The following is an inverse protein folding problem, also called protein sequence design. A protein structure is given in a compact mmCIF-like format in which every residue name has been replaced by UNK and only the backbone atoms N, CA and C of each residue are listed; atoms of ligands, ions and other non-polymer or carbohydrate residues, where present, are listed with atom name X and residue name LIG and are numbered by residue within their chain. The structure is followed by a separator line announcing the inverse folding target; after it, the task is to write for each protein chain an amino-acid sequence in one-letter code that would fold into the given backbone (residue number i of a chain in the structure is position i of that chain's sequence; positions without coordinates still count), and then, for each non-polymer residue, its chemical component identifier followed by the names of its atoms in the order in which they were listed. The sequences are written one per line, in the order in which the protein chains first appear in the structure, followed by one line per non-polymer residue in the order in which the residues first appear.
data_IF_289068161537
#
_entry.id   IF_289068161537
#
_cell.length_a   1.000
_cell.length_b   1.000
_cell.length_c   1.000
_cell.angle_alpha   90.00
_cell.angle_beta   90.00
_cell.angle_gamma   90.00
#
_symmetry.space_group_name_H-M   'P 1'
#
loop_
_entity.id
_entity.type
_entity.pdbx_description
1 polymer ?
#
# COMPACT_ATOMS: atom_id res chain seq x y z
N UNK A 1 14.45 -13.79 24.52
CA UNK A 1 14.46 -12.94 23.32
C UNK A 1 14.15 -13.46 22.09
N UNK A 2 12.62 -12.29 21.76
CA UNK A 2 11.92 -12.87 20.59
C UNK A 2 12.88 -12.72 19.18
N UNK A 3 13.11 -13.25 18.53
CA UNK A 3 13.49 -13.54 16.85
C UNK A 3 13.05 -12.54 16.08
N UNK A 4 13.51 -11.82 15.53
CA UNK A 4 12.95 -10.76 14.28
C UNK A 4 12.53 -11.94 13.28
N UNK A 5 11.21 -11.79 12.24
CA UNK A 5 10.74 -12.29 11.72
C UNK A 5 10.86 -12.06 9.86
N UNK A 6 11.56 -12.74 9.33
CA UNK A 6 11.43 -11.82 7.95
C UNK A 6 11.18 -13.04 7.22
N UNK A 7 9.81 -12.34 6.35
CA UNK A 7 8.80 -13.33 5.27
C UNK A 7 9.82 -12.84 3.96
N UNK A 8 10.56 -14.01 3.83
CA UNK A 8 11.60 -13.91 2.75
C UNK A 8 10.90 -13.43 1.39
N UNK A 9 11.82 -12.85 0.31
CA UNK A 9 11.20 -13.37 -0.85
C UNK A 9 10.92 -14.38 -2.05
N UNK A 10 9.48 -13.90 -1.99
CA UNK A 10 8.96 -15.22 -2.97
C UNK A 10 8.39 -15.99 -1.88
N UNK A 11 8.62 -16.41 -0.87
CA UNK A 11 8.65 -17.20 -0.33
C UNK A 11 7.20 -17.99 -0.52
N UNK A 12 6.11 -17.21 -0.94
CA UNK A 12 4.48 -17.57 -1.36
C UNK A 12 4.34 -17.29 -2.70
N UNK A 13 5.60 -17.05 -3.50
CA UNK A 13 5.42 -16.54 -5.05
C UNK A 13 4.50 -17.22 -5.65
N UNK A 14 3.95 -17.01 -6.94
CA UNK A 14 2.83 -18.25 -7.67
C UNK A 14 1.94 -19.06 -6.84
N UNK A 15 1.31 -18.67 -5.99
CA UNK A 15 0.64 -19.93 -5.17
C UNK A 15 -0.34 -20.93 -6.03
N UNK A 16 -0.01 -20.99 -7.24
CA UNK A 16 -0.87 -22.13 -8.21
C UNK A 16 -1.37 -23.44 -7.36
N UNK A 17 -2.58 -23.95 -7.17
CA UNK A 17 -2.86 -24.56 -6.13
C UNK A 17 -3.19 -24.42 -4.90
N UNK A 18 -2.84 -23.35 -4.20
CA UNK A 18 -2.72 -23.26 -2.68
C UNK A 18 -4.04 -23.08 -2.15
N UNK A 19 -4.96 -23.86 -0.98
CA UNK A 19 -5.39 -23.14 -0.12
C UNK A 19 -5.73 -22.30 0.72
N UNK A 20 -4.30 -21.64 0.06
CA UNK A 20 -4.22 -20.19 1.66
C UNK A 20 -5.30 -19.18 1.04
N UNK A 21 -6.26 -18.75 1.96
CA UNK A 21 -7.28 -18.03 1.96
C UNK A 21 -7.50 -16.26 2.85
N UNK A 22 -6.58 -17.09 4.08
CA UNK A 22 -6.27 -16.01 4.97
C UNK A 22 -4.51 -16.11 5.62
N UNK A 23 -3.63 -14.87 5.66
CA UNK A 23 -2.62 -14.50 6.35
C UNK A 23 -2.88 -13.39 7.50
N UNK A 24 -1.92 -14.10 8.72
CA UNK A 24 -1.87 -13.42 9.32
C UNK A 24 -0.27 -13.15 9.66
N UNK A 25 0.10 -11.51 9.82
CA UNK A 25 1.32 -11.59 9.62
C UNK A 25 1.77 -11.26 11.22
N UNK A 26 2.19 -12.01 11.89
CA UNK A 26 3.05 -12.03 13.45
C UNK A 26 3.80 -10.34 13.82
N UNK A 27 3.53 -9.90 14.70
CA UNK A 27 3.58 -8.99 15.38
C UNK A 27 5.56 -8.57 15.22
N UNK A 28 6.21 -9.69 15.39
CA UNK A 28 7.58 -9.50 14.87
C UNK A 28 8.48 -9.62 13.70
N UNK A 29 7.17 -9.47 13.25
CA UNK A 29 7.80 -9.33 11.16
C UNK A 29 8.11 -7.95 11.50
N UNK A 30 8.97 -7.89 10.56
CA UNK A 30 9.90 -6.51 10.35
C UNK A 30 10.21 -6.70 8.75
N UNK A 31 9.87 -7.69 7.92
CA UNK A 31 10.33 -7.54 6.70
C UNK A 31 9.04 -8.41 5.90
N UNK A 32 8.56 -8.49 4.88
CA UNK A 32 7.70 -8.50 3.19
C UNK A 32 8.40 -8.56 2.58
N UNK A 33 8.64 -9.63 2.27
CA UNK A 33 10.04 -10.14 0.75
C UNK A 33 9.03 -8.97 -0.30
N UNK A 34 10.05 -9.32 -1.38
CA UNK A 34 9.89 -8.81 -2.61
C UNK A 34 8.70 -10.07 -3.55
N UNK A 35 7.44 -9.96 -3.77
CA UNK A 35 6.59 -10.97 -4.52
C UNK A 35 6.32 -11.87 -3.36
N UNK A 36 6.55 -11.61 -1.95
CA UNK A 36 6.24 -12.67 -1.00
C UNK A 36 5.42 -13.24 -1.07
N UNK A 37 3.83 -12.71 -1.46
CA UNK A 37 2.06 -13.22 -1.61
C UNK A 37 1.93 -12.72 -2.79
N UNK A 38 2.80 -12.32 -4.13
CA UNK A 38 2.18 -11.91 -5.70
C UNK A 38 1.47 -13.02 -6.29
N UNK A 39 0.37 -12.98 -6.57
CA UNK A 39 -0.39 -13.73 -7.64
C UNK A 39 0.56 -13.08 -8.91
N UNK A 40 1.07 -14.49 -10.18
CA UNK A 40 1.40 -14.07 -11.18
C UNK A 40 0.02 -13.33 -12.63
N UNK A 41 -1.08 -14.09 -11.81
CA UNK A 41 -1.88 -14.15 -12.93
C UNK A 41 -3.56 -13.38 -12.02
N UNK A 42 -3.93 -12.56 -12.26
CA UNK A 42 -5.00 -11.36 -11.92
C UNK A 42 -5.90 -12.23 -11.49
N UNK A 43 -6.19 -12.29 -10.20
CA UNK A 43 -7.37 -13.02 -10.00
C UNK A 43 -6.88 -14.71 -9.52
N UNK A 44 -6.44 -15.29 -9.69
CA UNK A 44 -5.72 -16.47 -9.75
C UNK A 44 -5.34 -16.64 -7.70
N UNK A 45 -4.63 -15.52 -7.16
CA UNK A 45 -4.71 -15.61 -5.66
C UNK A 45 -6.19 -16.54 -4.65
N UNK A 46 -6.05 -17.08 -4.47
CA UNK A 46 -6.80 -17.06 -2.84
C UNK A 46 -7.11 -16.00 -1.52
N UNK A 47 -6.05 -15.65 -1.70
CA UNK A 47 -5.75 -15.02 -0.45
C UNK A 47 -6.43 -13.65 -0.51
N UNK A 48 -7.79 -13.92 0.54
CA UNK A 48 -9.23 -12.83 0.77
C UNK A 48 -8.74 -12.25 2.05
N UNK A 49 -8.26 -12.84 3.12
CA UNK A 49 -7.95 -11.88 4.42
C UNK A 49 -6.27 -11.95 4.64
N UNK A 50 -5.93 -10.40 4.84
CA UNK A 50 -4.89 -10.04 5.11
C UNK A 50 -4.89 -9.35 6.47
N UNK A 51 -4.12 -9.82 7.79
CA UNK A 51 -4.40 -9.42 8.87
C UNK A 51 -3.10 -9.08 9.49
N UNK A 52 -2.28 -8.34 10.63
CA UNK A 52 -1.58 -7.95 10.83
C UNK A 52 -1.53 -7.98 12.59
N UNK A 53 -0.67 -8.78 13.60
CA UNK A 53 -0.71 -8.65 14.73
C UNK A 53 -0.23 -7.19 15.10
N UNK A 54 -0.93 -6.83 16.42
CA UNK A 54 -0.49 -5.27 16.93
C UNK A 54 1.27 -5.92 17.27
N UNK A 55 2.03 -4.60 17.24
CA UNK A 55 3.18 -4.64 17.15
C UNK A 55 3.68 -3.86 17.53
N UNK A 56 5.28 -3.34 17.85
CA UNK A 56 6.33 -2.29 18.03
C UNK A 56 7.39 -2.27 17.56
N UNK A 57 7.50 -3.54 16.49
CA UNK A 57 8.58 -3.81 15.82
C UNK A 57 8.06 -2.77 14.24
N UNK A 58 9.09 -2.44 13.40
CA UNK A 58 9.21 -1.70 12.63
C UNK A 58 8.84 -2.47 10.95
N UNK A 59 7.98 -2.40 10.49
CA UNK A 59 7.58 -2.93 9.37
C UNK A 59 7.56 -2.74 7.64
N UNK A 60 8.52 -3.11 7.31
CA UNK A 60 8.65 -3.29 5.33
C UNK A 60 8.13 -3.91 4.93
N UNK A 61 7.20 -3.47 4.18
CA UNK A 61 6.58 -4.21 2.73
C UNK A 61 6.75 -3.77 1.64
N UNK A 62 7.86 -5.13 1.28
CA UNK A 62 8.92 -4.70 -0.12
C UNK A 62 7.80 -4.52 -1.27
N UNK A 63 8.33 -4.40 -2.46
CA UNK A 63 7.94 -4.30 -3.91
C UNK A 63 8.03 -5.32 -4.35
N UNK A 64 5.92 -5.51 -5.06
CA UNK A 64 4.84 -6.04 -5.53
C UNK A 64 4.44 -7.39 -4.15
N UNK A 65 4.54 -7.39 -2.48
CA UNK A 65 4.48 -8.07 -1.80
C UNK A 65 3.52 -8.65 -1.77
N UNK A 66 2.09 -8.02 -1.97
CA UNK A 66 0.88 -8.62 -2.35
C UNK A 66 0.01 -8.40 -3.79
N UNK A 67 0.95 -7.92 -5.01
CA UNK A 67 0.65 -8.01 -6.10
C UNK A 67 -0.18 -8.92 -6.89
N UNK A 68 -2.12 -8.26 -7.20
CA UNK A 68 -2.44 -8.92 -7.48
C UNK A 68 -3.24 -10.21 -7.14
N UNK A 69 -3.26 -9.79 -5.26
CA UNK A 69 -3.68 -10.73 -4.77
C UNK A 69 -5.64 -10.40 -4.30
N UNK A 70 -6.39 -11.09 -4.32
CA UNK A 70 -7.87 -10.89 -4.08
C UNK A 70 -8.47 -10.27 -2.42
N UNK A 71 -7.42 -9.77 -1.65
CA UNK A 71 -7.74 -9.21 -0.42
C UNK A 71 -8.75 -8.08 -0.55
N UNK A 72 -9.77 -7.87 0.22
CA UNK A 72 -10.83 -6.93 0.07
C UNK A 72 -10.59 -5.79 1.02
N UNK A 73 -9.68 -6.16 2.20
CA UNK A 73 -9.51 -5.00 3.00
C UNK A 73 -8.11 -5.39 3.28
N UNK A 74 -7.78 -4.22 3.82
CA UNK A 74 -5.84 -4.16 4.46
C UNK A 74 -6.21 -2.80 5.60
N UNK A 75 -5.47 -3.21 6.73
CA UNK A 75 -5.28 -2.10 8.00
C UNK A 75 -3.65 -2.22 7.64
N UNK A 76 -3.00 -1.24 7.02
CA UNK A 76 -1.73 -1.09 7.63
C UNK A 76 -1.14 -0.82 8.70
N UNK A 77 -0.32 -1.63 9.55
CA UNK A 77 -0.19 -0.89 11.09
C UNK A 77 0.13 0.29 11.11
N UNK A 78 0.28 0.69 12.18
CA UNK A 78 0.66 1.86 12.59
C UNK A 78 2.65 1.91 12.48
N UNK A 79 3.00 0.86 12.89
CA UNK A 79 4.81 0.72 12.66
C UNK A 79 4.75 0.41 11.16
N UNK A 80 4.15 0.72 10.67
CA UNK A 80 4.66 0.32 8.57
C UNK A 80 5.75 1.36 8.63
N UNK A 81 6.66 1.17 8.28
CA UNK A 81 8.05 2.31 7.39
C UNK A 81 7.78 2.53 6.17
N UNK A 82 7.42 1.18 5.53
CA UNK A 82 7.67 1.78 3.81
C UNK A 82 6.37 0.50 3.41
N UNK A 83 5.66 0.90 2.41
CA UNK A 83 5.16 0.73 1.41
C UNK A 83 5.86 0.14 0.03
N UNK A 84 6.00 -0.90 -0.56
CA UNK A 84 7.20 -0.62 -1.51
C UNK A 84 6.26 -0.48 -2.90
N UNK A 85 7.40 -0.44 -3.96
CA UNK A 85 6.47 -0.21 -5.25
C UNK A 85 5.83 -1.34 -5.78
N UNK A 86 4.46 -1.13 -5.82
CA UNK A 86 3.86 -1.93 -6.32
C UNK A 86 2.94 -3.20 -5.50
N UNK A 87 3.53 -2.93 -4.50
CA UNK A 87 2.71 -3.92 -3.17
C UNK A 87 1.55 -4.36 -2.98
N UNK A 88 0.96 -3.30 -3.60
CA UNK A 88 -0.67 -4.15 -3.68
C UNK A 88 -0.93 -3.28 -5.04
N UNK A 89 -0.45 -3.63 -6.18
CA UNK A 89 -0.88 -3.20 -7.09
C UNK A 89 -2.18 -4.88 -7.61
N UNK A 90 -2.90 -3.69 -8.85
CA UNK A 90 -3.89 -4.86 -9.32
C UNK A 90 -4.68 -5.88 -8.29
N UNK A 91 -4.97 -5.32 -6.98
CA UNK A 91 -5.59 -5.87 -6.22
C UNK A 91 -6.75 -5.69 -6.42
N UNK A 92 -7.92 -5.78 -7.60
CA UNK A 92 -8.73 -5.11 -7.86
C UNK A 92 -10.12 -5.82 -7.17
N UNK A 93 -10.05 -6.74 -5.70
CA UNK A 93 -11.41 -6.93 -4.95
C UNK A 93 -10.86 -5.34 -3.81
N UNK A 94 -9.35 -4.94 -3.57
CA UNK A 94 -9.27 -4.45 -2.44
C UNK A 94 -10.39 -3.13 -2.67
N UNK A 95 -11.38 -2.76 -1.73
CA UNK A 95 -12.67 -1.89 -1.47
C UNK A 95 -12.00 -0.90 -0.18
N UNK A 96 -11.14 -1.81 0.88
CA UNK A 96 -11.25 -1.04 2.43
C UNK A 96 -9.63 -0.64 2.64
N UNK A 97 -9.27 0.49 2.62
CA UNK A 97 -7.86 0.38 2.89
C UNK A 97 -7.79 1.24 4.38
N UNK A 98 -6.94 1.15 4.92
CA UNK A 98 -6.64 2.00 6.03
C UNK A 98 -5.49 2.14 6.36
N UNK A 99 -4.99 3.09 6.49
CA UNK A 99 -3.59 3.72 6.87
C UNK A 99 -3.47 4.23 7.92
N UNK A 100 -2.78 3.02 9.01
CA UNK A 100 -3.07 3.58 10.60
C UNK A 100 -2.01 4.47 10.72
N UNK A 101 -2.53 5.36 11.94
CA UNK A 101 -1.75 6.61 12.45
C UNK A 101 -0.55 6.33 13.39
N UNK A 102 0.46 6.79 13.28
CA UNK A 102 2.20 6.04 14.07
C UNK A 102 3.12 6.87 14.27
N UNK A 103 4.05 7.01 15.33
CA UNK A 103 4.90 7.20 15.39
C UNK A 103 6.06 7.58 14.80
N UNK A 104 6.28 5.98 13.26
CA UNK A 104 7.39 6.42 12.71
C UNK A 104 6.73 7.18 11.04
N UNK A 105 7.66 7.97 10.55
CA UNK A 105 7.49 8.02 9.32
C UNK A 105 7.08 6.82 8.52
N UNK A 106 5.90 7.33 7.26
CA UNK A 106 5.56 6.51 6.14
C UNK A 106 5.76 6.57 4.96
N UNK A 107 6.53 6.25 3.79
CA UNK A 107 6.89 6.10 2.52
C UNK A 107 5.82 5.24 2.01
N UNK A 108 5.02 5.63 0.88
CA UNK A 108 4.54 5.15 -0.43
C UNK A 108 4.93 5.21 -1.19
N UNK A 109 5.36 3.78 -2.23
CA UNK A 109 6.01 3.42 -2.78
C UNK A 109 5.05 3.64 -4.32
N UNK A 110 5.95 3.53 -5.57
CA UNK A 110 5.24 3.80 -6.97
C UNK A 110 4.50 2.96 -7.01
N UNK A 111 3.25 2.69 -7.71
CA UNK A 111 2.41 2.22 -8.28
C UNK A 111 1.75 0.99 -6.83
N UNK A 112 2.21 1.46 -5.90
CA UNK A 112 1.76 0.64 -4.26
C UNK A 112 0.64 0.07 -4.35
N UNK A 113 -0.73 1.02 -4.74
CA UNK A 113 -1.81 0.45 -4.79
C UNK A 113 -2.66 0.43 -6.53
N UNK A 114 -1.80 0.81 -7.38
CA UNK A 114 -2.45 1.05 -8.80
C UNK A 114 -3.61 -0.14 -8.99
N UNK A 115 -4.75 0.74 -9.70
CA UNK A 115 -6.03 -0.49 -9.73
C UNK A 115 -6.01 -1.39 -9.00
N UNK A 116 -6.61 -0.61 -7.86
CA UNK A 116 -7.65 -1.07 -6.64
C UNK A 116 -8.46 -0.63 -6.89
N UNK A 117 -9.62 -1.26 -5.89
CA UNK A 117 -10.95 -0.87 -6.20
C UNK A 117 -11.40 -0.05 -4.65
N UNK A 118 -10.24 0.74 -4.16
CA UNK A 118 -10.93 1.44 -2.44
C UNK A 118 -11.38 2.68 -3.57
N UNK A 119 -12.39 2.81 -2.21
CA UNK A 119 -13.07 4.21 -2.60
C UNK A 119 -12.53 5.68 -2.01
N UNK A 120 -12.19 5.04 -0.51
CA UNK A 120 -11.77 6.10 0.23
C UNK A 120 -10.20 6.12 0.39
N UNK A 121 -9.17 6.81 0.69
CA UNK A 121 -8.24 6.69 1.63
C UNK A 121 -8.12 7.97 2.47
N UNK A 122 -7.55 7.97 4.13
CA UNK A 122 -6.65 8.92 4.68
C UNK A 122 -5.62 8.65 4.66
N UNK A 123 -4.97 9.73 4.22
CA UNK A 123 -2.80 9.77 4.56
C UNK A 123 -2.98 10.15 5.60
N UNK A 124 -2.26 9.54 6.67
CA UNK A 124 -1.75 10.44 8.09
C UNK A 124 -0.67 11.10 8.12
N UNK A 125 -0.94 12.01 9.17
CA UNK A 125 -0.10 12.93 9.28
C UNK A 125 1.73 12.45 9.14
N UNK A 126 1.54 11.19 9.74
CA UNK A 126 3.30 10.47 9.12
C UNK A 126 3.61 10.26 8.07
N UNK A 127 2.87 10.08 7.07
CA UNK A 127 3.58 9.97 5.40
C UNK A 127 4.27 11.29 5.11
N UNK A 128 5.32 10.86 4.52
CA UNK A 128 6.64 11.65 3.95
C UNK A 128 6.18 11.66 2.48
N UNK A 129 6.23 10.63 1.77
CA UNK A 129 6.09 10.30 0.15
C UNK A 129 5.08 9.76 -0.46
N UNK A 130 4.47 9.97 -1.25
CA UNK A 130 3.18 9.43 -2.56
C UNK A 130 3.85 9.18 -3.71
N UNK A 131 4.42 8.17 -4.12
CA UNK A 131 5.16 7.66 -5.24
C UNK A 131 4.63 7.80 -6.65
N UNK A 132 5.39 8.04 -7.21
CA UNK A 132 4.52 7.98 -8.63
C UNK A 132 3.32 6.95 -8.99
N UNK A 133 2.40 7.32 -9.61
CA UNK A 133 1.14 6.29 -9.81
C UNK A 133 0.53 5.54 -8.62
N UNK A 134 1.12 5.93 -7.50
CA UNK A 134 0.65 5.52 -6.16
C UNK A 134 -0.75 4.48 -6.06
N UNK A 135 -1.62 5.73 -6.28
CA UNK A 135 -3.51 5.20 -6.51
C UNK A 135 -3.38 5.50 -8.05
N UNK A 136 -2.83 5.28 -8.75
CA UNK A 136 -3.29 5.69 -10.20
C UNK A 136 -4.48 4.29 -10.16
N UNK A 137 -5.60 4.48 -11.46
CA UNK A 137 -6.49 3.78 -11.86
C UNK A 137 -7.11 3.29 -10.92
N UNK A 138 -7.31 4.20 -9.76
CA UNK A 138 -8.13 3.50 -8.47
C UNK A 138 -9.37 4.29 -8.86
N UNK A 139 -10.41 3.54 -9.69
CA UNK A 139 -11.37 4.08 -10.63
C UNK A 139 -12.65 4.14 -9.51
N UNK A 140 -12.63 4.22 -8.30
CA UNK A 140 -13.93 3.78 -7.56
C UNK A 140 -13.14 5.12 -6.31
N UNK A 141 -11.98 5.40 -6.30
CA UNK A 141 -11.29 6.35 -5.19
C UNK A 141 -12.24 7.39 -5.68
N UNK A 142 -12.84 7.96 -4.84
CA UNK A 142 -13.63 8.87 -5.07
C UNK A 142 -13.23 10.40 -3.58
N UNK A 143 -12.45 9.94 -2.54
CA UNK A 143 -12.41 10.64 -1.55
C UNK A 143 -10.67 10.55 -1.07
N UNK A 144 -10.29 11.55 -1.36
CA UNK A 144 -9.11 11.47 -0.38
C UNK A 144 -8.86 12.50 0.41
N UNK A 145 -8.30 12.41 1.64
CA UNK A 145 -8.35 12.90 3.07
C UNK A 145 -6.91 13.01 3.58
N UNK A 146 -6.19 13.94 3.35
CA UNK A 146 -4.96 14.24 4.39
C UNK A 146 -4.99 14.78 6.11
N UNK A 147 -4.24 14.50 7.27
CA UNK A 147 -4.24 14.72 8.33
C UNK A 147 -3.29 15.44 8.32
N UNK A 148 -3.60 16.50 8.92
CA UNK A 148 -2.91 18.03 9.52
C UNK A 148 -1.18 17.01 10.06
N UNK A 149 0.01 17.44 9.42
CA UNK A 149 0.93 16.77 9.85
C UNK A 149 1.91 18.23 9.83
N UNK A 150 3.15 18.18 10.70
CA UNK A 150 3.94 19.43 10.81
C UNK A 150 5.32 19.29 9.74
N UNK A 151 5.67 18.13 8.74
CA UNK A 151 6.35 18.02 7.81
C UNK A 151 5.79 17.40 6.57
N UNK A 152 6.81 18.12 5.56
CA UNK A 152 6.17 17.96 4.27
C UNK A 152 5.60 16.69 3.72
N UNK A 153 4.96 16.70 2.86
CA UNK A 153 3.98 15.54 2.30
C UNK A 153 4.99 15.78 0.51
N UNK A 154 5.73 14.84 0.13
CA UNK A 154 5.98 14.74 -1.38
C UNK A 154 5.01 13.89 -2.02
N UNK A 155 4.54 15.00 -3.15
CA UNK A 155 3.73 13.56 -3.66
C UNK A 155 3.92 14.14 -5.33
N UNK A 156 4.24 12.92 -5.78
CA UNK A 156 4.65 12.39 -7.17
C UNK A 156 3.48 12.39 -8.47
N UNK A 157 4.48 12.45 -9.74
CA UNK A 157 3.35 12.52 -10.51
C UNK A 157 2.47 11.16 -10.46
N UNK A 158 1.34 11.69 -11.25
CA UNK A 158 0.17 11.51 -11.52
C UNK A 158 -0.41 10.00 -10.18
N UNK A 159 -0.25 10.73 -8.74
CA UNK A 159 -0.40 9.68 -8.26
C UNK A 159 -2.02 9.41 -7.74
N UNK A 160 -2.94 10.44 -8.15
CA UNK A 160 -4.37 9.68 -7.84
C UNK A 160 -4.74 10.02 -9.07
N UNK A 161 -4.34 10.00 -10.37
CA UNK A 161 -4.92 10.10 -11.71
C UNK A 161 -5.84 8.85 -12.16
N UNK A 162 -6.69 9.19 -13.09
CA UNK A 162 -7.75 7.65 -13.26
C UNK A 162 -8.46 7.53 -12.29
N UNK A 163 -8.75 8.34 -10.93
CA UNK A 163 -9.48 8.12 -10.12
C UNK A 163 -10.98 8.50 -10.13
N UNK A 164 -11.92 8.63 -9.19
CA UNK A 164 -13.17 9.01 -9.41
C UNK A 164 -13.11 10.40 -8.64
N UNK A 165 -11.86 10.65 -8.24
CA UNK A 165 -12.01 12.24 -7.38
C UNK A 165 -12.65 13.37 -8.58
N UNK A 166 -13.47 14.10 -7.87
CA UNK A 166 -13.94 15.30 -8.11
C UNK A 166 -13.17 16.49 -8.14
N UNK A 167 -12.68 16.65 -7.00
CA UNK A 167 -11.19 17.36 -6.45
C UNK A 167 -10.70 17.09 -5.41
N UNK A 168 -9.26 17.24 -5.26
CA UNK A 168 -8.28 17.00 -4.36
C UNK A 168 -7.71 18.05 -3.84
N UNK A 169 -8.07 18.47 -2.49
CA UNK A 169 -7.69 18.96 -1.32
C UNK A 169 -6.29 18.81 -0.73
N UNK A 170 -5.15 19.67 -1.13
CA UNK A 170 -3.80 19.39 -0.69
C UNK A 170 -3.31 19.80 0.54
N UNK A 171 -2.79 19.23 1.32
CA UNK A 171 -2.53 20.06 2.58
C UNK A 171 -1.07 20.81 2.54
N UNK A 172 -1.88 22.06 3.21
CA UNK A 172 -0.19 23.39 3.53
C UNK A 172 0.89 21.93 2.98
N UNK A 173 1.55 23.09 2.73
CA UNK A 173 3.34 22.69 2.35
C UNK A 173 3.68 21.48 1.61
N UNK A 174 2.59 20.95 0.82
CA UNK A 174 2.73 19.68 0.23
C UNK A 174 3.30 20.20 -1.13
N UNK A 175 4.90 19.39 -1.04
CA UNK A 175 5.54 19.76 -2.45
C UNK A 175 5.08 19.07 -3.39
N UNK A 176 4.58 19.18 -4.57
CA UNK A 176 4.44 18.54 -5.48
C UNK A 176 5.52 18.84 -6.40
N UNK A 177 5.98 17.05 -7.56
CA UNK A 177 6.75 17.58 -8.71
C UNK A 177 5.40 17.78 -9.66
N UNK A 178 6.23 18.95 -9.94
CA UNK A 178 5.59 19.69 -11.24
C UNK A 178 6.58 19.49 -12.65
N UNK A 179 7.50 18.64 -12.23
CA UNK A 179 7.99 17.88 -13.86
C UNK A 179 6.93 17.18 -14.57
N UNK A 180 6.07 16.97 -14.44
CA UNK A 180 5.16 15.55 -15.21
C UNK A 180 5.16 16.50 -16.63
N UNK A 181 5.33 16.19 -17.40
CA UNK A 181 4.69 16.97 -18.82
C UNK A 181 4.05 16.55 -19.25
N UNK A 182 2.96 16.89 -19.85
CA UNK A 182 1.35 16.09 -20.24
C UNK A 182 1.93 15.56 -21.72
N UNK A 183 2.82 14.34 -21.51
CA UNK A 183 3.09 13.54 -22.21
C UNK A 183 2.81 11.93 -22.45
N UNK A 184 1.69 11.82 -22.90
CA UNK A 184 1.25 10.29 -23.63
C UNK A 184 1.25 9.27 -23.31
#
# INVERSE_FOLDING_TARGET
GEQDLTIWDNAFYTFRGTSITAVNIPSRATYIGFKAFSSAVLGFSNLAILTFDAGDKDLTIRTGAFQGTIITAVIIPSRATSIGSGAFKDCARLTELTLADGAQPLTIGMEAFQATSITAVNIPSRTRSIGERAFFSCTHLASVTFEAGEGGLDIDCHAFDQTALNCLDYPEHAVRDQSCSEDG
#
